data_IF_634723787457
#
_entry.id   IF_634723787457
#
_cell.length_a   1.000
_cell.length_b   1.000
_cell.length_c   1.000
_cell.angle_alpha   90.00
_cell.angle_beta   90.00
_cell.angle_gamma   90.00
#
_symmetry.space_group_name_H-M   'P 1'
#
loop_
_entity.id
_entity.type
_entity.pdbx_description
1 polymer ?
#
# COMPACT_ATOMS: atom_id res chain seq x y z
N UNK A 1 19.62 -4.21 -5.73
CA UNK A 1 19.95 -3.44 -6.19
C UNK A 1 21.91 -3.35 -5.74
N UNK A 2 22.72 -3.43 -6.40
CA UNK A 2 24.22 -3.47 -6.23
C UNK A 2 24.34 -2.32 -5.30
N UNK A 3 24.48 -2.18 -3.94
CA UNK A 3 24.78 -1.16 -3.25
C UNK A 3 26.07 -0.30 -3.78
N UNK A 4 26.82 -0.39 -4.54
CA UNK A 4 27.67 0.28 -5.12
C UNK A 4 27.79 1.18 -6.52
N UNK A 5 26.41 0.65 -7.16
CA UNK A 5 25.94 1.72 -8.33
C UNK A 5 24.74 2.26 -8.28
N UNK A 6 24.33 1.96 -6.95
CA UNK A 6 22.91 2.44 -6.48
C UNK A 6 22.81 3.73 -5.81
N UNK A 7 21.92 4.60 -6.37
CA UNK A 7 21.78 5.99 -5.61
C UNK A 7 21.17 5.74 -4.78
N UNK A 8 20.43 6.47 -3.13
CA UNK A 8 20.15 5.61 -2.20
C UNK A 8 18.27 5.89 -2.89
N UNK A 9 18.14 7.16 -3.29
CA UNK A 9 16.73 7.65 -3.78
C UNK A 9 16.19 6.46 -5.06
N UNK A 10 17.17 6.32 -5.59
CA UNK A 10 16.52 4.16 -6.36
C UNK A 10 16.35 3.33 -5.20
N UNK A 11 17.16 2.83 -4.67
CA UNK A 11 17.54 1.74 -3.72
C UNK A 11 15.57 2.34 -3.04
N UNK A 12 15.23 3.26 -2.28
CA UNK A 12 14.20 3.70 -1.27
C UNK A 12 13.29 3.38 -2.53
N UNK A 13 13.20 3.49 -3.59
CA UNK A 13 12.24 3.03 -4.34
C UNK A 13 11.53 1.83 -4.75
N UNK A 14 12.67 1.12 -4.72
CA UNK A 14 12.93 -0.86 -4.75
C UNK A 14 12.97 -1.37 -4.01
N UNK A 15 12.88 -1.20 -2.49
CA UNK A 15 12.66 -1.71 -1.33
C UNK A 15 11.58 -1.97 -1.00
N UNK A 16 12.01 -3.13 -0.60
CA UNK A 16 10.09 -4.03 -0.23
C UNK A 16 9.00 -3.26 0.08
N UNK A 17 9.64 -2.70 1.56
CA UNK A 17 8.70 -2.00 2.36
C UNK A 17 7.86 -0.79 1.47
N UNK A 18 8.45 -0.14 0.34
CA UNK A 18 8.07 0.91 -0.79
C UNK A 18 7.21 0.05 -1.58
N UNK A 19 7.16 -1.31 -1.96
CA UNK A 19 6.53 -2.06 -3.08
C UNK A 19 5.31 -2.08 -1.96
N UNK A 20 5.43 -2.94 -0.93
CA UNK A 20 4.29 -3.03 -0.20
C UNK A 20 3.90 -2.34 -0.04
N UNK A 21 3.99 -0.95 0.87
CA UNK A 21 3.45 0.06 1.04
C UNK A 21 2.67 0.52 -0.49
N UNK A 22 3.08 0.56 -1.74
CA UNK A 22 2.23 1.02 -3.19
C UNK A 22 1.12 -0.09 -3.15
N UNK A 23 1.32 -1.24 -2.90
CA UNK A 23 0.16 -2.34 -3.00
C UNK A 23 -0.99 -1.58 -2.15
N UNK A 24 -0.61 -1.65 -0.91
CA UNK A 24 -1.85 -1.47 0.09
C UNK A 24 -1.88 0.00 -0.56
N UNK A 25 -1.89 0.88 -0.76
CA UNK A 25 -2.18 2.09 -2.02
C UNK A 25 -3.21 1.68 -2.51
N UNK A 26 -2.54 1.05 -3.36
CA UNK A 26 -3.42 0.66 -4.33
C UNK A 26 -5.11 -0.20 -4.12
N UNK A 27 -4.80 -1.07 -3.09
CA UNK A 27 -5.90 -1.53 -2.89
C UNK A 27 -6.94 -0.98 -1.38
N UNK A 28 -6.39 0.42 -1.40
CA UNK A 28 -7.09 1.29 -0.82
C UNK A 28 -7.95 1.96 -1.86
N UNK A 29 -7.51 2.30 -2.99
CA UNK A 29 -8.05 3.06 -4.05
C UNK A 29 -9.06 1.98 -4.86
N UNK A 30 -8.69 0.68 -4.57
CA UNK A 30 -9.93 -0.21 -5.36
C UNK A 30 -10.95 -0.68 -4.36
N UNK A 31 -10.91 -0.08 -3.05
CA UNK A 31 -11.87 -0.72 -2.24
C UNK A 31 -12.60 0.70 -2.03
N UNK A 32 -12.17 1.97 -2.70
CA UNK A 32 -12.53 3.49 -2.96
C UNK A 32 -13.85 3.72 -4.23
N UNK A 33 -13.01 2.95 -5.21
CA UNK A 33 -13.89 2.53 -5.87
C UNK A 33 -15.08 1.97 -6.17
N UNK A 34 -15.12 0.91 -5.53
CA UNK A 34 -16.27 -0.09 -4.96
C UNK A 34 -16.90 0.49 -4.01
N UNK A 35 -16.90 1.83 -3.13
CA UNK A 35 -17.54 2.45 -2.06
C UNK A 35 -18.23 3.55 -2.96
N UNK A 36 -18.01 4.03 -3.78
CA UNK A 36 -18.35 4.41 -4.89
C UNK A 36 -19.29 3.93 -5.98
N UNK A 37 -19.34 2.68 -5.97
CA UNK A 37 -20.00 1.86 -6.91
C UNK A 37 -21.29 1.19 -5.96
N UNK A 38 -21.25 1.73 -4.82
CA UNK A 38 -22.05 1.14 -4.02
C UNK A 38 -22.33 -0.14 -3.56
N UNK A 39 -20.85 -0.82 -3.92
CA UNK A 39 -20.93 -2.45 -3.64
C UNK A 39 -20.46 -2.78 -1.84
N UNK A 40 -19.93 -1.28 -1.19
CA UNK A 40 -19.37 -1.65 -0.26
C UNK A 40 -19.61 -0.51 0.94
N UNK A 41 -20.41 -0.50 1.75
CA UNK A 41 -20.22 0.50 2.74
C UNK A 41 -19.46 1.44 3.05
N UNK A 42 -19.41 2.61 2.93
CA UNK A 42 -18.76 3.76 3.53
C UNK A 42 -17.78 3.61 4.90
N UNK A 43 -18.72 3.32 5.55
CA UNK A 43 -17.96 2.80 6.64
C UNK A 43 -17.30 1.77 7.30
N UNK A 44 -17.10 0.85 6.31
CA UNK A 44 -15.90 -0.32 6.56
C UNK A 44 -15.15 0.26 5.65
N UNK A 45 -15.25 1.17 4.78
CA UNK A 45 -13.74 1.99 4.26
C UNK A 45 -13.48 2.67 5.22
N UNK A 46 -13.67 3.40 6.19
CA UNK A 46 -13.22 4.04 6.66
C UNK A 46 -12.10 3.48 7.93
N UNK A 47 -13.21 1.80 8.48
CA UNK A 47 -12.77 1.25 9.37
C UNK A 47 -11.03 0.43 8.32
N UNK A 48 -11.07 0.20 7.14
CA UNK A 48 -10.37 -0.46 7.01
C UNK A 48 -9.31 0.49 6.49
N UNK A 49 -9.07 1.90 6.48
CA UNK A 49 -8.47 2.51 5.96
C UNK A 49 -8.08 3.34 7.44
N UNK A 50 -8.50 3.41 8.59
CA UNK A 50 -7.70 3.56 10.08
C UNK A 50 -6.99 1.87 10.20
N UNK A 51 -7.16 1.04 9.78
CA UNK A 51 -6.63 -0.55 10.76
C UNK A 51 -5.72 -0.95 9.28
N UNK A 52 -5.91 -0.55 8.44
CA UNK A 52 -4.58 -0.92 7.07
C UNK A 52 -3.20 -0.24 8.07
N UNK A 53 -2.52 -1.40 8.03
CA UNK A 53 -1.18 -1.21 8.21
C UNK A 53 -0.46 -2.64 7.96
N UNK A 54 0.22 -2.82 6.85
CA UNK A 54 1.31 -4.11 6.56
C UNK A 54 2.50 -4.22 7.37
N UNK A 55 3.19 -5.39 7.74
CA UNK A 55 4.43 -5.12 8.42
C UNK A 55 5.23 -6.40 7.43
N UNK A 56 6.37 -6.09 6.95
CA UNK A 56 7.35 -6.64 6.15
C UNK A 56 7.97 -7.98 6.69
N UNK A 57 7.80 -7.93 8.02
CA UNK A 57 8.55 -8.73 8.81
C UNK A 57 7.16 -10.18 8.38
N UNK A 58 5.90 -9.91 8.42
CA UNK A 58 4.95 -10.47 8.79
C UNK A 58 4.48 -11.34 7.53
N UNK A 59 4.66 -10.58 6.28
CA UNK A 59 4.39 -11.32 4.96
C UNK A 59 5.34 -11.84 4.50
#
# INVERSE_FOLDING_TARGET
>A
MIERYTLQRMKDVWEEENKFRKWLEIELLVMEAFSELKLIPKEDLEEIRKRASFSVERI
#
